data_IF_666161183610
#
_entry.id   IF_666161183610
#
_cell.length_a   1.000
_cell.length_b   1.000
_cell.length_c   1.000
_cell.angle_alpha   90.00
_cell.angle_beta   90.00
_cell.angle_gamma   90.00
#
_symmetry.space_group_name_H-M   'P 1'
#
loop_
_entity.id
_entity.type
_entity.pdbx_description
1 polymer ?
#
# COMPACT_ATOMS: atom_id res chain seq x y z
N UNK A 1 4.93 6.40 -20.35
CA UNK A 1 4.23 5.28 -19.63
C UNK A 1 3.42 5.06 -19.30
N UNK A 2 2.48 4.30 -19.78
CA UNK A 2 1.15 4.41 -18.87
C UNK A 2 1.07 3.22 -17.74
N UNK A 3 0.40 3.60 -16.85
CA UNK A 3 0.76 3.27 -15.50
C UNK A 3 -0.98 2.37 -15.63
N UNK A 4 -1.17 1.11 -15.22
CA UNK A 4 -2.42 0.46 -14.99
C UNK A 4 -3.00 0.08 -13.98
N UNK A 5 -3.85 0.90 -13.53
CA UNK A 5 -4.86 0.59 -12.32
C UNK A 5 -5.71 -0.52 -12.25
N UNK A 6 -5.02 -1.77 -11.33
CA UNK A 6 -5.77 -2.92 -11.50
C UNK A 6 -6.65 -3.06 -10.06
N UNK A 7 -7.55 -3.63 -9.74
CA UNK A 7 -8.29 -3.54 -8.57
C UNK A 7 -7.38 -5.31 -8.20
N UNK A 8 -6.88 -4.74 -6.90
CA UNK A 8 -6.83 -6.15 -5.94
C UNK A 8 -7.49 -6.61 -4.70
N UNK A 9 -7.34 -7.40 -4.56
CA UNK A 9 -8.06 -8.15 -3.34
C UNK A 9 -7.06 -8.29 -1.91
N UNK A 10 -6.89 -7.50 -1.23
CA UNK A 10 -6.06 -7.34 0.13
C UNK A 10 -6.66 -7.63 1.60
N UNK A 11 -5.92 -8.41 2.23
CA UNK A 11 -6.35 -8.50 3.93
C UNK A 11 -5.20 -7.60 4.26
N UNK A 12 -6.54 -7.01 5.52
CA UNK A 12 -5.48 -5.98 6.07
C UNK A 12 -6.49 -6.03 7.65
N UNK A 13 -5.29 -6.38 8.92
CA UNK A 13 -5.61 -6.54 9.74
C UNK A 13 -6.98 -7.70 10.23
N UNK A 14 -6.88 -8.68 9.49
CA UNK A 14 -7.94 -9.73 9.39
C UNK A 14 -9.31 -9.78 8.65
N UNK A 15 -9.09 -8.14 7.97
CA UNK A 15 -10.30 -8.06 7.14
C UNK A 15 -9.89 -7.88 5.62
N UNK A 16 -10.84 -8.53 4.92
CA UNK A 16 -10.78 -8.75 3.38
C UNK A 16 -11.37 -7.40 2.86
N UNK A 17 -10.45 -6.62 1.98
CA UNK A 17 -10.86 -5.28 1.33
C UNK A 17 -10.33 -5.51 -0.09
N UNK A 18 -10.95 -4.49 -1.41
CA UNK A 18 -10.19 -3.93 -2.30
C UNK A 18 -9.27 -2.69 -2.02
N UNK A 19 -8.27 -2.92 -3.31
CA UNK A 19 -7.56 -1.67 -3.13
C UNK A 19 -7.68 -1.49 -5.43
N UNK A 20 -7.17 -0.46 -5.45
CA UNK A 20 -7.41 0.03 -6.99
C UNK A 20 -6.14 0.91 -6.94
N UNK A 21 -5.34 0.56 -7.17
CA UNK A 21 -3.96 0.77 -7.53
C UNK A 21 -2.83 1.15 -8.49
N UNK A 22 -2.36 1.69 -8.96
CA UNK A 22 -1.13 1.56 -10.50
C UNK A 22 -0.32 0.09 -9.30
N UNK A 23 -0.01 -0.35 -10.79
CA UNK A 23 1.68 -1.57 -10.74
C UNK A 23 2.29 -0.98 -9.86
N UNK A 24 3.01 0.07 -10.67
CA UNK A 24 4.12 1.03 -9.88
C UNK A 24 4.22 0.97 -8.51
N UNK A 25 2.93 1.63 -7.87
CA UNK A 25 2.49 1.54 -6.51
C UNK A 25 2.63 0.68 -5.79
N UNK A 26 1.77 -1.08 -5.91
CA UNK A 26 1.99 -2.02 -5.65
C UNK A 26 3.28 -2.42 -5.54
N UNK A 27 4.20 -2.68 -6.66
CA UNK A 27 5.39 -3.22 -6.31
C UNK A 27 6.07 -2.68 -5.60
N UNK A 28 6.25 -1.38 -5.47
CA UNK A 28 6.78 -0.10 -4.44
C UNK A 28 6.41 -0.89 -2.99
N UNK A 29 5.19 -0.88 -2.46
CA UNK A 29 4.86 -1.45 -1.37
C UNK A 29 5.05 -2.54 -0.96
N UNK A 30 5.15 -3.31 -2.21
CA UNK A 30 5.83 -5.15 -1.89
C UNK A 30 7.22 -4.74 -1.67
N UNK A 31 7.72 -3.91 -2.01
CA UNK A 31 9.04 -3.55 -2.29
C UNK A 31 9.52 -3.13 -0.65
N UNK A 32 8.94 -2.92 -0.15
CA UNK A 32 8.79 -2.02 1.32
C UNK A 32 8.65 -2.69 2.53
N UNK A 33 7.52 -3.76 2.24
CA UNK A 33 7.14 -4.66 3.20
C UNK A 33 8.22 -5.45 3.31
N UNK A 34 8.94 -6.15 2.16
CA UNK A 34 9.97 -7.58 1.95
C UNK A 34 11.42 -6.48 2.67
N UNK A 35 11.58 -5.06 2.58
CA UNK A 35 12.92 -4.54 3.31
C UNK A 35 12.85 -4.84 4.32
N UNK A 36 11.16 -4.00 4.79
CA UNK A 36 11.33 -4.31 6.56
C UNK A 36 11.06 -6.00 7.01
N UNK A 37 10.95 -6.64 6.32
CA UNK A 37 10.83 -8.00 6.93
C UNK A 37 9.07 -7.88 7.32
N UNK A 38 8.19 -7.55 7.11
CA UNK A 38 6.65 -7.56 7.50
C UNK A 38 5.85 -8.40 6.33
N UNK A 39 4.76 -9.14 6.73
CA UNK A 39 4.20 -9.63 6.06
C UNK A 39 3.01 -8.01 5.32
N UNK A 40 2.70 -8.48 3.85
CA UNK A 40 1.81 -6.99 3.41
C UNK A 40 0.32 -6.67 3.84
N UNK A 41 -0.03 -8.04 4.65
CA UNK A 41 -1.04 -7.64 5.38
C UNK A 41 -0.88 -6.76 6.52
N UNK A 42 -0.24 -6.68 7.52
CA UNK A 42 0.38 -5.77 8.90
C UNK A 42 0.96 -4.73 8.09
N UNK A 43 1.82 -4.50 7.54
CA UNK A 43 2.04 -2.90 6.36
C UNK A 43 1.10 -2.30 6.62
N UNK A 44 -0.25 -3.27 5.41
CA UNK A 44 -1.68 -2.40 5.13
C UNK A 44 -1.98 -1.78 6.32
N UNK A 45 -2.31 -2.52 7.58
CA UNK A 45 -2.69 -2.17 8.55
C UNK A 45 -1.85 -1.49 9.27
N UNK A 46 -0.60 -1.60 9.20
CA UNK A 46 -0.32 0.24 9.67
C UNK A 46 -0.40 1.09 8.92
N UNK A 47 -0.52 1.27 7.55
CA UNK A 47 -0.89 2.40 6.80
C UNK A 47 -2.14 2.70 6.93
N UNK A 48 -3.46 2.06 6.93
CA UNK A 48 -4.45 2.36 7.80
C UNK A 48 -4.46 3.08 8.42
N UNK A 49 -3.60 2.89 9.14
CA UNK A 49 -3.76 3.10 10.47
C UNK A 49 -3.60 4.83 10.82
N UNK A 50 -2.37 4.79 10.21
CA UNK A 50 -1.38 5.79 10.04
C UNK A 50 -1.70 7.03 9.67
N UNK A 51 -3.08 6.63 8.15
CA UNK A 51 -2.93 7.90 7.36
C UNK A 51 -4.10 8.07 7.20
N UNK A 52 -4.94 7.40 7.93
CA UNK A 52 -6.60 7.51 8.36
C UNK A 52 -7.86 7.68 7.10
N UNK A 53 -7.11 7.80 5.82
CA UNK A 53 -7.71 8.18 4.77
C UNK A 53 -9.00 7.29 4.39
N UNK A 54 -9.80 8.01 4.12
CA UNK A 54 -11.11 7.50 3.74
C UNK A 54 -11.01 5.85 2.63
N UNK A 55 -10.14 6.55 1.75
CA UNK A 55 -9.42 5.45 0.79
C UNK A 55 -8.26 4.88 1.10
N UNK A 56 -7.88 3.50 1.00
CA UNK A 56 -6.75 2.80 1.17
C UNK A 56 -5.82 3.07 -0.08
N UNK A 57 -6.26 2.95 -0.95
CA UNK A 57 -5.87 3.32 -2.46
C UNK A 57 -4.65 4.63 -2.20
N UNK A 58 -5.32 5.53 -1.93
CA UNK A 58 -4.87 7.00 -1.17
C UNK A 58 -3.74 6.92 -0.54
N UNK A 59 -4.12 6.17 1.13
CA UNK A 59 -2.81 6.20 2.27
C UNK A 59 -2.16 5.51 2.04
N UNK A 60 -2.17 4.42 1.00
CA UNK A 60 -0.29 3.92 -0.06
C UNK A 60 0.52 4.54 -0.59
N UNK A 61 -0.71 5.31 -1.58
CA UNK A 61 -0.18 6.19 -2.70
C UNK A 61 0.89 6.99 -1.45
N UNK A 62 0.25 7.89 -0.48
CA UNK A 62 1.31 8.80 0.36
C UNK A 62 2.12 7.86 1.39
N UNK A 63 2.30 6.63 1.39
CA UNK A 63 2.83 6.34 2.30
C UNK A 63 4.06 6.01 1.40
N UNK A 64 3.63 5.29 0.41
CA UNK A 64 4.94 4.92 -0.97
C UNK A 64 5.71 6.48 -1.21
N UNK A 65 5.42 7.46 -1.14
CA UNK A 65 5.65 8.65 -1.79
C UNK A 65 6.20 9.21 -0.51
N UNK A 66 6.26 9.23 0.74
CA UNK A 66 6.47 9.64 1.45
C UNK A 66 8.06 9.04 1.92
N UNK A 67 7.88 7.27 2.11
CA UNK A 67 8.73 6.81 2.31
C UNK A 67 9.97 7.05 0.94
N UNK A 68 9.61 7.47 0.09
CA UNK A 68 11.10 7.27 -1.36
C UNK A 68 11.46 8.91 -1.09
N UNK A 69 10.85 10.29 -0.62
CA UNK A 69 10.67 11.18 -0.29
C UNK A 69 12.24 11.30 0.98
N UNK A 70 12.01 11.21 2.27
CA UNK A 70 12.91 10.61 3.06
C UNK A 70 13.99 9.60 2.98
N UNK A 71 13.83 9.16 2.02
CA UNK A 71 14.94 8.22 2.30
C UNK A 71 16.15 8.17 0.17
#
# INVERSE_FOLDING_TARGET
MQSVIKKRSVEVGGCNTSVSLENEFWEALRDIAQSQQMPLSAMLAVIKDKYQQNNLSSAIRLFVLNHYRTH
#
